data_IF_855039373881
#
_entry.id   IF_855039373881
#
_cell.length_a   1.000
_cell.length_b   1.000
_cell.length_c   1.000
_cell.angle_alpha   90.00
_cell.angle_beta   90.00
_cell.angle_gamma   90.00
#
_symmetry.space_group_name_H-M   'P 1'
#
loop_
_entity.id
_entity.type
_entity.pdbx_description
1 polymer ?
#
# COMPACT_ATOMS: atom_id res chain seq x y z
N UNK A 1 11.01 -7.29 -10.94
CA UNK A 1 11.59 -7.03 -9.28
C UNK A 1 12.86 -7.25 -8.97
N UNK A 2 13.62 -6.33 -7.90
CA UNK A 2 14.93 -6.73 -7.34
C UNK A 2 14.41 -6.98 -5.95
N UNK A 3 14.36 -7.82 -5.71
CA UNK A 3 14.09 -7.80 -3.91
C UNK A 3 15.74 -7.81 -2.96
N UNK A 4 15.61 -6.91 -2.19
CA UNK A 4 16.82 -6.27 -1.78
C UNK A 4 16.54 -6.87 0.36
N UNK A 5 17.70 -7.30 0.63
CA UNK A 5 17.64 -7.17 2.20
C UNK A 5 17.65 -6.49 2.80
N UNK A 6 17.03 -6.75 3.99
CA UNK A 6 16.97 -5.73 5.17
C UNK A 6 17.40 -4.21 4.85
N UNK A 7 16.77 -3.51 5.00
CA UNK A 7 17.13 -1.66 4.70
C UNK A 7 16.80 -0.98 6.07
N UNK A 8 17.87 -1.16 6.59
CA UNK A 8 17.70 -0.50 7.85
C UNK A 8 17.50 0.68 7.79
N UNK A 9 18.15 1.65 6.98
CA UNK A 9 17.64 3.14 6.71
C UNK A 9 15.95 3.60 6.19
N UNK A 10 15.84 2.53 5.60
CA UNK A 10 14.12 2.74 4.75
C UNK A 10 13.32 2.15 6.26
N UNK A 11 13.12 1.48 6.82
CA UNK A 11 12.90 0.65 8.06
C UNK A 11 12.71 1.46 9.07
N UNK A 12 13.95 2.60 9.78
CA UNK A 12 13.82 3.49 10.39
C UNK A 12 12.77 4.95 9.80
N UNK A 13 12.75 5.44 8.75
CA UNK A 13 12.03 5.79 7.60
C UNK A 13 10.55 5.96 7.98
N UNK A 14 10.50 4.52 7.46
CA UNK A 14 8.82 3.39 7.66
C UNK A 14 8.04 3.85 8.95
N UNK A 15 9.13 3.39 9.52
CA UNK A 15 8.44 3.74 11.21
C UNK A 15 8.38 5.00 11.87
N UNK A 16 8.63 6.30 11.11
CA UNK A 16 8.54 7.19 11.29
C UNK A 16 7.08 7.88 11.82
N UNK A 17 7.12 8.77 13.25
CA UNK A 17 5.31 8.88 12.83
C UNK A 17 4.14 7.69 13.30
N UNK A 18 4.36 6.50 13.29
CA UNK A 18 3.58 5.10 13.51
C UNK A 18 4.44 5.14 14.70
N UNK A 19 2.99 4.31 15.60
CA UNK A 19 3.13 3.71 17.39
C UNK A 19 2.95 2.62 17.08
N UNK A 20 3.74 1.55 17.40
CA UNK A 20 3.25 0.35 17.72
C UNK A 20 3.74 -0.76 16.50
N UNK A 21 3.71 -0.02 15.39
CA UNK A 21 4.31 -0.84 14.15
C UNK A 21 6.31 -1.12 14.50
N UNK A 22 6.35 -2.45 13.78
CA UNK A 22 7.45 -3.01 13.47
C UNK A 22 8.33 -3.43 12.35
N UNK A 23 9.25 -3.46 11.45
CA UNK A 23 9.57 -3.41 10.45
C UNK A 23 10.32 -4.99 10.84
N UNK A 24 9.62 -6.25 10.41
CA UNK A 24 10.23 -7.42 10.61
C UNK A 24 11.96 -7.35 10.54
N UNK A 25 12.93 -7.75 11.29
CA UNK A 25 14.14 -8.35 10.27
C UNK A 25 14.52 -9.17 9.17
N UNK A 26 12.93 -9.71 8.77
CA UNK A 26 12.73 -10.83 7.65
C UNK A 26 11.89 -10.16 6.66
N UNK A 27 11.64 -8.74 7.19
CA UNK A 27 11.16 -8.30 5.69
C UNK A 27 12.06 -8.09 4.41
N UNK A 28 11.69 -8.76 3.50
CA UNK A 28 11.87 -8.74 1.98
C UNK A 28 11.41 -6.59 1.61
N UNK A 29 12.43 -6.17 1.12
CA UNK A 29 12.54 -5.04 0.46
C UNK A 29 12.75 -4.71 -0.84
N UNK A 30 11.84 -4.24 -1.62
CA UNK A 30 11.85 -3.54 -2.84
C UNK A 30 11.80 -2.16 -3.35
N UNK A 31 12.71 -1.93 -4.47
CA UNK A 31 12.48 -0.14 -5.32
C UNK A 31 11.41 -0.86 -6.27
N UNK A 32 10.43 0.20 -6.34
CA UNK A 32 9.77 0.32 -7.46
C UNK A 32 10.26 0.95 -8.63
N UNK A 33 10.29 1.19 -10.10
CA UNK A 33 10.38 1.81 -10.60
C UNK A 33 10.23 3.02 -11.08
N UNK A 34 8.84 3.39 -10.15
CA UNK A 34 8.41 4.54 -9.90
C UNK A 34 9.10 5.17 -8.67
N UNK A 35 9.99 4.55 -7.99
CA UNK A 35 11.01 5.04 -7.14
C UNK A 35 10.10 4.77 -5.26
N UNK A 36 8.81 4.12 -5.22
CA UNK A 36 8.06 3.80 -4.05
C UNK A 36 9.47 2.67 -3.28
N UNK A 37 9.42 3.15 -2.20
CA UNK A 37 9.68 1.46 -1.05
C UNK A 37 8.46 0.58 -0.67
N UNK A 38 8.91 -0.40 -0.94
CA UNK A 38 7.83 -1.62 -0.07
C UNK A 38 8.70 -2.15 0.62
N UNK A 39 8.34 -2.36 1.74
CA UNK A 39 8.98 -4.16 3.25
C UNK A 39 7.86 -4.78 3.42
N UNK A 40 8.28 -5.96 3.02
CA UNK A 40 6.55 -6.95 2.91
C UNK A 40 7.19 -7.81 3.83
N UNK A 41 6.42 -8.42 4.94
CA UNK A 41 6.65 -9.71 5.62
C UNK A 41 5.23 -10.21 5.83
N UNK A 42 5.07 -11.23 5.29
CA UNK A 42 4.33 -12.44 5.62
C UNK A 42 2.46 -11.90 5.63
N UNK A 43 2.50 -10.86 4.59
CA UNK A 43 1.31 -10.16 3.86
C UNK A 43 1.13 -8.67 4.48
N UNK A 44 1.69 -8.51 5.07
CA UNK A 44 1.83 -6.86 6.11
C UNK A 44 2.99 -6.12 4.88
N UNK A 45 2.82 -4.75 4.54
CA UNK A 45 3.62 -4.44 4.15
C UNK A 45 3.53 -2.86 3.94
N UNK A 46 4.81 -2.35 4.21
CA UNK A 46 5.32 -1.15 4.33
C UNK A 46 4.96 -0.06 3.22
N UNK A 47 4.76 1.01 2.83
CA UNK A 47 4.96 1.73 1.59
C UNK A 47 5.66 3.04 1.40
N UNK A 48 6.19 3.51 1.44
CA UNK A 48 7.08 4.69 1.57
C UNK A 48 7.24 5.36 -0.03
N UNK A 49 6.91 6.61 -0.28
CA UNK A 49 6.59 6.93 -1.31
C UNK A 49 8.08 7.82 -1.17
N UNK A 50 8.85 8.30 -2.84
CA UNK A 50 9.80 8.75 -3.03
C UNK A 50 9.90 10.66 -2.25
N UNK A 51 8.85 10.69 -2.89
CA UNK A 51 8.53 12.13 -2.42
C UNK A 51 8.01 12.42 -0.82
N UNK A 52 7.93 10.60 -0.14
CA UNK A 52 7.24 11.05 1.03
C UNK A 52 8.49 11.98 2.59
N UNK A 53 7.62 13.17 2.89
CA UNK A 53 8.54 14.24 3.78
C UNK A 53 9.28 13.35 4.96
N UNK A 54 10.32 13.61 5.69
CA UNK A 54 11.18 12.73 7.14
C UNK A 54 9.61 12.67 7.96
N UNK A 55 8.87 13.91 8.51
CA UNK A 55 7.76 13.94 9.34
C UNK A 55 6.91 13.41 9.10
N UNK A 56 6.48 12.42 7.77
CA UNK A 56 5.44 11.85 7.84
C UNK A 56 4.70 10.46 7.95
N UNK A 57 4.30 9.84 8.63
CA UNK A 57 4.40 8.21 8.38
C UNK A 57 4.09 7.55 6.83
N UNK A 58 4.79 6.62 6.76
CA UNK A 58 4.79 6.00 5.55
C UNK A 58 2.59 5.11 5.28
N UNK A 59 2.98 4.60 4.14
CA UNK A 59 1.33 3.77 3.84
C UNK A 59 1.66 1.98 4.67
N UNK A 60 0.44 1.94 5.30
CA UNK A 60 0.59 0.78 5.54
C UNK A 60 -0.21 -0.57 4.99
N UNK A 61 -0.11 -1.68 4.58
CA UNK A 61 -0.92 -2.09 4.04
C UNK A 61 -0.93 -3.83 4.72
N UNK A 62 -2.23 -4.27 5.05
CA UNK A 62 -2.55 -5.85 5.66
C UNK A 62 -3.25 -6.26 4.95
N UNK A 63 -2.61 -7.81 5.05
CA UNK A 63 -3.11 -9.27 4.09
C UNK A 63 -2.95 -8.62 3.06
N UNK A 64 -2.06 -8.08 2.13
CA UNK A 64 -1.41 -8.46 1.34
C UNK A 64 -1.50 -10.10 0.96
N UNK A 65 -2.03 -9.95 -0.76
CA UNK A 65 -1.86 -11.82 -0.86
C UNK A 65 -0.33 -11.87 -1.59
N UNK A 66 0.38 -11.25 -2.02
CA UNK A 66 1.52 -11.28 -2.77
C UNK A 66 2.24 -10.09 -2.96
N UNK A 67 3.63 -10.19 -2.49
CA UNK A 67 4.26 -9.02 -2.74
C UNK A 67 4.78 -8.33 -4.31
N UNK A 68 4.65 -9.74 -5.55
CA UNK A 68 4.69 -9.35 -7.00
C UNK A 68 3.43 -8.28 -7.23
N UNK A 69 2.23 -8.75 -6.75
CA UNK A 69 0.93 -8.13 -6.94
C UNK A 69 1.10 -6.51 -6.60
N UNK A 70 1.38 -6.83 -5.26
CA UNK A 70 1.88 -4.90 -4.43
C UNK A 70 2.64 -4.01 -5.38
N UNK A 71 3.80 -4.74 -6.04
CA UNK A 71 4.71 -4.10 -6.44
C UNK A 71 4.04 -3.32 -8.29
N UNK A 72 3.57 -4.69 -8.52
CA UNK A 72 2.74 -3.83 -9.93
C UNK A 72 1.79 -2.93 -9.81
N UNK A 73 1.04 -3.19 -8.70
CA UNK A 73 -0.32 -2.57 -8.11
C UNK A 73 0.11 -0.98 -8.06
N UNK A 74 1.25 -0.51 -7.29
CA UNK A 74 2.17 0.64 -6.87
C UNK A 74 2.53 0.94 -7.91
N UNK A 75 3.47 0.35 -9.42
CA UNK A 75 3.93 0.58 -9.84
C UNK A 75 2.96 1.08 -11.50
N UNK A 76 1.57 0.41 -11.66
CA UNK A 76 0.23 1.29 -12.11
C UNK A 76 0.17 2.59 -11.72
N UNK A 77 0.38 2.91 -10.54
CA UNK A 77 -0.33 4.24 -9.85
C UNK A 77 -1.94 3.90 -9.43
N UNK A 78 -2.22 2.72 -9.08
CA UNK A 78 -3.73 2.06 -9.07
C UNK A 78 -3.64 2.77 -6.88
N UNK A 79 -2.94 2.61 -6.76
CA UNK A 79 -2.54 2.90 -5.03
C UNK A 79 -2.38 4.50 -5.32
N UNK A 80 -2.43 5.43 -5.93
CA UNK A 80 -2.38 6.63 -6.39
C UNK A 80 -4.13 7.34 -5.72
N UNK A 81 -4.89 6.45 -6.91
CA UNK A 81 -6.73 6.78 -6.62
C UNK A 81 -6.83 6.14 -4.87
N UNK A 82 -6.23 5.91 -4.13
CA UNK A 82 -6.85 5.46 -2.83
C UNK A 82 -6.47 6.80 -2.09
N UNK A 83 -6.49 7.94 -1.93
CA UNK A 83 -5.63 8.94 -1.39
C UNK A 83 -6.76 9.80 -0.82
N UNK A 84 -7.93 9.29 -0.65
CA UNK A 84 -9.07 10.02 -0.43
C UNK A 84 -9.69 8.66 0.77
N UNK A 85 -9.13 7.97 0.47
CA UNK A 85 -10.01 6.82 1.83
C UNK A 85 -9.11 6.86 3.74
N UNK A 86 -9.64 8.02 4.14
CA UNK A 86 -9.29 8.20 5.60
C UNK A 86 -10.91 6.97 6.38
N UNK A 87 -10.41 5.73 6.55
CA UNK A 87 -11.37 5.06 6.85
C UNK A 87 -11.79 4.23 6.53
N UNK A 88 -12.02 3.08 6.72
CA UNK A 88 -12.87 2.10 7.53
C UNK A 88 -12.27 0.48 7.06
N UNK A 89 -12.31 -0.47 7.97
CA UNK A 89 -11.39 -2.04 8.04
C UNK A 89 -12.29 -2.68 6.91
N UNK A 90 -13.57 -2.31 6.76
CA UNK A 90 -14.53 -3.48 6.27
C UNK A 90 -14.24 -3.47 4.29
N UNK A 91 -13.76 -2.71 3.85
CA UNK A 91 -13.79 -2.42 2.24
C UNK A 91 -12.91 -2.87 1.59
N UNK A 92 -11.91 -3.48 2.27
CA UNK A 92 -10.86 -4.36 1.66
C UNK A 92 -11.06 -5.88 0.96
N UNK A 93 -12.49 -6.27 1.56
CA UNK A 93 -12.44 -7.80 1.45
C UNK A 93 -13.48 -7.33 -0.13
N UNK A 94 -14.37 -6.45 -0.31
CA UNK A 94 -14.71 -6.43 -1.69
C UNK A 94 -14.12 -5.81 -2.91
N UNK A 95 -12.82 -5.74 -2.88
CA UNK A 95 -12.21 -5.14 -4.31
C UNK A 95 -11.21 -6.74 -4.34
N UNK A 96 -10.61 -7.13 -3.57
CA UNK A 96 -10.05 -8.77 -3.67
C UNK A 96 -10.90 -9.70 -4.60
N UNK A 97 -12.59 -9.80 -4.37
CA UNK A 97 -13.11 -10.92 -4.61
C UNK A 97 -13.74 -10.25 -6.16
N UNK A 98 -13.52 -9.27 -6.73
CA UNK A 98 -14.09 -8.65 -7.90
C UNK A 98 -13.68 -8.35 -9.22
N UNK A 99 -13.30 -9.35 -9.78
CA UNK A 99 -13.35 -9.70 -11.03
C UNK A 99 -14.68 -10.52 -12.02
N UNK A 100 -15.57 -9.72 -11.63
CA UNK A 100 -16.75 -10.08 -12.52
C UNK A 100 -17.93 -8.45 -12.69
N UNK A 101 -17.58 -8.19 -14.01
CA UNK A 101 -18.29 -7.72 -15.01
C UNK A 101 -19.91 -6.64 -14.78
N UNK A 102 -19.42 -5.46 -15.25
CA UNK A 102 -20.78 -4.63 -15.99
C UNK A 102 -21.17 -3.22 -15.26
N UNK A 103 -20.72 -2.10 -15.77
CA UNK A 103 -21.09 -0.89 -16.18
C UNK A 103 -22.80 -0.85 -16.28
N UNK A 104 -23.61 -0.90 -15.67
CA UNK A 104 -25.13 -0.61 -15.98
C UNK A 104 -25.91 -0.05 -14.80
N UNK A 105 -26.59 0.95 -14.64
CA UNK A 105 -27.53 0.98 -13.50
C UNK A 105 -27.34 2.51 -12.71
N UNK A 106 -27.74 3.28 -13.28
CA UNK A 106 -28.67 4.40 -12.37
C UNK A 106 -29.45 4.31 -11.04
N UNK A 107 -28.61 5.27 -10.35
CA UNK A 107 -29.40 5.83 -8.96
C UNK A 107 -29.67 7.52 -8.80
N UNK A 108 -30.25 8.13 -9.46
CA UNK A 108 -31.13 9.54 -9.17
C UNK A 108 -31.00 10.27 -7.92
N UNK A 109 -30.42 10.76 -7.48
CA UNK A 109 -30.43 12.06 -6.47
C UNK A 109 -30.74 13.26 -6.98
N UNK A 110 -31.90 13.97 -7.25
CA UNK A 110 -32.33 15.40 -6.98
C UNK A 110 -31.85 16.06 -5.93
N UNK A 111 -31.06 16.88 -5.35
CA UNK A 111 -31.22 18.24 -4.22
C UNK A 111 -32.11 19.22 -4.85
N UNK A 112 -33.32 19.61 -4.30
CA UNK A 112 -33.56 20.76 -4.42
C UNK A 112 -33.57 21.69 -2.76
#
# INVERSE_FOLDING_TARGET
>A
MNILPYQTEIAERMLVGTEGETIYPGAQFVQTANGYWIAWHEGDAALLAPDTPPDIPCFWVEGAQSLEELVELVENGEFDKMEEFDGDDDAWHEHAAGCDGGHDGHCGCSHS
#
